data_IF_305457240697
#
_entry.id   IF_305457240697
#
_cell.length_a   1.000
_cell.length_b   1.000
_cell.length_c   1.000
_cell.angle_alpha   90.00
_cell.angle_beta   90.00
_cell.angle_gamma   90.00
#
_symmetry.space_group_name_H-M   'P 1'
#
loop_
_entity.id
_entity.type
_entity.pdbx_description
1 polymer ?
#
# COMPACT_ATOMS: atom_id res chain seq x y z
N UNK A 1 -6.83 -24.43 -0.72
CA UNK A 1 -6.64 -23.15 -1.44
C UNK A 1 -5.68 -22.53 -0.41
N UNK A 2 -4.29 -22.89 -1.24
CA UNK A 2 -3.39 -21.82 0.27
C UNK A 2 -3.78 -20.02 0.02
N UNK A 3 -4.56 -19.90 1.09
CA UNK A 3 -4.51 -18.51 1.29
C UNK A 3 -3.24 -17.50 1.05
N UNK A 4 -3.08 -16.89 -0.27
CA UNK A 4 -1.60 -16.09 0.16
C UNK A 4 -1.65 -14.79 0.93
N UNK A 5 -1.05 -14.46 1.69
CA UNK A 5 -1.15 -12.94 2.40
C UNK A 5 -1.25 -12.09 1.55
N UNK A 6 -2.28 -11.09 2.14
CA UNK A 6 -2.48 -9.81 1.67
C UNK A 6 -1.65 -8.56 2.34
N UNK A 7 -0.72 -7.82 1.52
CA UNK A 7 -0.17 -6.59 1.79
C UNK A 7 -0.91 -5.57 1.35
N UNK A 8 -1.30 -4.65 1.94
CA UNK A 8 -1.42 -3.20 1.51
C UNK A 8 -0.60 -2.42 2.73
N UNK A 9 -0.62 -1.28 0.93
CA UNK A 9 0.27 -0.17 1.45
C UNK A 9 -0.51 0.83 1.27
N UNK A 10 -0.44 1.43 2.35
CA UNK A 10 -1.35 2.70 2.88
C UNK A 10 -0.56 4.02 2.37
N UNK A 11 -0.93 4.89 1.46
CA UNK A 11 0.11 6.20 1.82
C UNK A 11 -0.65 7.01 0.81
N UNK A 12 -0.12 8.39 0.78
CA UNK A 12 -1.10 9.52 0.13
C UNK A 12 -0.47 9.46 -1.10
N UNK A 13 -1.51 8.82 -2.26
CA UNK A 13 -1.42 8.93 -3.52
C UNK A 13 -1.31 10.70 -4.24
N UNK A 14 -1.12 11.13 -5.11
CA UNK A 14 -1.12 12.42 -5.82
C UNK A 14 -1.85 12.26 -7.01
N UNK A 15 -2.09 13.58 -7.83
CA UNK A 15 -3.48 13.28 -8.78
C UNK A 15 -3.14 14.41 -9.58
N UNK A 16 -3.07 14.23 -11.26
CA UNK A 16 -2.78 15.23 -12.25
C UNK A 16 -3.61 14.94 -12.93
N UNK A 17 -4.14 16.64 -13.33
CA UNK A 17 -5.23 16.64 -14.22
C UNK A 17 -4.61 17.49 -15.74
N UNK A 18 -4.89 16.47 -16.56
CA UNK A 18 -4.63 16.87 -17.76
C UNK A 18 -5.73 17.57 -18.60
N UNK A 19 -5.83 18.63 -19.35
CA UNK A 19 -6.90 18.93 -20.22
C UNK A 19 -6.79 18.17 -21.62
N UNK A 20 -7.73 17.34 -22.03
CA UNK A 20 -7.69 17.11 -23.25
C UNK A 20 -8.66 17.80 -23.85
N UNK A 21 -9.03 17.56 -25.63
CA UNK A 21 -9.41 18.20 -26.44
C UNK A 21 -11.26 17.58 -26.04
N UNK A 22 -11.50 16.74 -25.27
CA UNK A 22 -12.37 15.53 -24.59
C UNK A 22 -12.75 15.97 -23.14
N UNK A 23 -12.20 16.99 -22.58
CA UNK A 23 -12.47 17.14 -21.05
C UNK A 23 -11.20 17.54 -19.89
N UNK A 24 -11.69 17.18 -19.20
CA UNK A 24 -10.52 16.98 -18.27
C UNK A 24 -10.67 15.84 -17.52
N UNK A 25 -8.95 14.86 -17.61
CA UNK A 25 -8.80 13.73 -17.45
C UNK A 25 -8.13 14.17 -16.16
N UNK A 26 -8.18 12.90 -15.55
CA UNK A 26 -7.47 12.83 -13.92
C UNK A 26 -6.89 11.71 -13.89
N UNK A 27 -5.52 11.70 -13.13
CA UNK A 27 -4.44 10.68 -13.35
C UNK A 27 -3.71 10.31 -11.89
N UNK A 28 -4.05 9.46 -11.53
CA UNK A 28 -3.55 9.15 -10.18
C UNK A 28 -1.60 8.97 -10.58
N UNK A 29 -1.02 9.69 -9.53
CA UNK A 29 0.51 9.60 -9.40
C UNK A 29 0.87 9.37 -8.48
N UNK A 30 2.14 8.57 -8.25
CA UNK A 30 2.48 7.69 -6.78
C UNK A 30 3.95 8.39 -6.72
N UNK A 31 3.75 9.41 -5.44
CA UNK A 31 4.63 10.20 -5.06
C UNK A 31 5.99 9.44 -4.56
N UNK A 32 5.95 8.12 -4.41
CA UNK A 32 6.90 7.69 -3.93
C UNK A 32 6.96 6.12 -4.37
N UNK A 33 7.42 6.33 -6.22
CA UNK A 33 7.52 4.89 -6.64
C UNK A 33 8.48 3.86 -5.94
N UNK A 34 9.89 4.45 -5.90
CA UNK A 34 10.99 3.44 -5.16
C UNK A 34 10.31 2.51 -4.20
N UNK A 35 9.25 3.21 -2.99
CA UNK A 35 8.92 2.38 -2.09
C UNK A 35 7.82 1.36 -2.45
N UNK A 36 6.72 1.76 -3.37
CA UNK A 36 6.21 0.38 -4.13
C UNK A 36 6.64 -0.68 -4.82
N UNK A 37 8.15 -0.12 -5.37
CA UNK A 37 9.03 -0.93 -6.20
C UNK A 37 9.18 -2.04 -5.02
N UNK A 38 9.74 -1.27 -3.86
CA UNK A 38 10.75 -2.25 -2.78
C UNK A 38 9.55 -2.81 -2.32
N UNK A 39 8.52 -2.74 -1.89
CA UNK A 39 7.30 -3.54 -1.45
C UNK A 39 7.20 -4.86 -2.57
N UNK A 40 6.97 -4.13 -3.81
CA UNK A 40 6.54 -5.49 -4.98
C UNK A 40 7.76 -6.32 -4.58
N UNK A 41 8.51 -5.95 -4.96
CA UNK A 41 9.69 -7.13 -4.95
C UNK A 41 9.84 -7.91 -3.63
N UNK A 42 9.27 -7.44 -2.17
CA UNK A 42 9.32 -8.31 -1.26
C UNK A 42 7.77 -9.51 -1.65
N UNK A 43 7.08 -8.44 -1.78
CA UNK A 43 5.45 -9.81 -1.89
C UNK A 43 5.27 -10.60 -3.08
N UNK A 44 6.49 -10.18 -4.22
CA UNK A 44 6.78 -11.51 -4.75
C UNK A 44 7.36 -12.65 -4.23
N UNK A 45 8.31 -12.33 -3.71
CA UNK A 45 9.35 -13.01 -2.99
C UNK A 45 8.52 -13.97 -1.85
N UNK A 46 7.66 -13.31 -1.01
CA UNK A 46 6.51 -14.26 -0.47
C UNK A 46 5.33 -14.75 -0.83
N UNK A 47 5.43 -14.97 -2.17
CA UNK A 47 3.91 -15.20 -2.89
C UNK A 47 2.62 -14.33 -2.69
N UNK A 48 3.05 -13.09 -2.13
CA UNK A 48 2.11 -12.53 -1.47
C UNK A 48 1.35 -11.28 -2.46
N UNK A 49 0.24 -10.70 -2.13
CA UNK A 49 -0.55 -9.93 -2.54
C UNK A 49 -0.32 -8.51 -2.21
N UNK A 50 0.25 -7.53 -3.55
CA UNK A 50 0.45 -6.20 -2.78
C UNK A 50 -0.88 -5.89 -3.39
N UNK A 51 -1.67 -4.48 -2.54
CA UNK A 51 -2.61 -3.67 -2.67
C UNK A 51 -2.20 -2.32 -1.76
N UNK A 52 -2.27 -1.22 -3.16
CA UNK A 52 -2.28 0.22 -2.92
C UNK A 52 -2.80 0.76 -2.44
N UNK A 53 -3.37 1.85 -1.29
CA UNK A 53 -4.90 2.03 -0.97
C UNK A 53 -4.38 3.56 -1.01
N UNK A 54 -4.71 5.13 -1.34
CA UNK A 54 -4.72 6.19 -1.43
C UNK A 54 -5.06 6.57 0.04
N UNK A 55 -3.92 7.21 1.04
CA UNK A 55 -4.57 7.53 2.17
C UNK A 55 -5.64 9.15 2.15
N UNK A 56 -6.03 9.25 0.75
CA UNK A 56 -7.02 10.57 1.00
C UNK A 56 -8.14 10.06 0.93
N UNK A 57 -8.85 9.15 0.18
CA UNK A 57 -9.54 8.95 -0.34
C UNK A 57 -11.39 8.01 1.38
N UNK A 58 -9.70 7.56 2.24
CA UNK A 58 -10.78 7.01 3.49
C UNK A 58 -9.85 7.78 4.77
N UNK A 59 -9.60 8.65 4.91
CA UNK A 59 -9.17 9.22 6.15
C UNK A 59 -9.53 9.14 7.63
N UNK A 60 -10.96 9.22 7.83
CA UNK A 60 -11.84 8.98 8.81
C UNK A 60 -12.03 7.58 9.22
N UNK A 61 -11.94 6.15 8.27
CA UNK A 61 -11.55 5.03 8.95
C UNK A 61 -9.94 4.86 9.15
N UNK A 62 -9.35 5.37 8.47
CA UNK A 62 -7.80 5.21 8.49
C UNK A 62 -7.84 5.39 9.92
N UNK A 63 -7.91 6.98 10.32
CA UNK A 63 -7.96 7.26 11.69
C UNK A 63 -8.72 6.26 12.78
N UNK A 64 -9.43 5.44 12.31
CA UNK A 64 -10.26 4.70 13.24
C UNK A 64 -9.58 3.54 13.77
N UNK A 65 -8.93 3.07 12.46
CA UNK A 65 -8.23 1.67 12.72
C UNK A 65 -6.78 2.46 12.99
N UNK A 66 -6.45 3.38 13.70
CA UNK A 66 -5.04 3.53 14.52
C UNK A 66 -3.99 4.17 13.76
N UNK A 67 -4.52 4.34 11.99
CA UNK A 67 -3.49 4.86 10.96
C UNK A 67 -3.81 6.48 10.96
N UNK A 68 -2.71 7.25 11.70
CA UNK A 68 -2.90 8.12 11.92
C UNK A 68 -1.81 8.60 11.04
N UNK A 69 -0.46 8.63 10.68
CA UNK A 69 0.62 8.99 9.55
C UNK A 69 1.19 8.23 8.97
N UNK A 70 0.36 7.97 7.71
CA UNK A 70 0.58 7.25 6.31
C UNK A 70 2.68 7.53 6.08
N UNK A 71 3.02 7.13 5.47
CA UNK A 71 2.67 5.49 4.88
C UNK A 71 2.85 4.41 6.06
N UNK A 72 1.65 3.60 5.98
CA UNK A 72 1.60 2.17 6.41
C UNK A 72 2.15 0.79 5.39
N UNK A 73 2.26 -0.60 6.58
CA UNK A 73 1.79 -1.50 5.60
C UNK A 73 0.60 -2.50 6.72
N UNK A 74 -0.43 -3.06 5.69
CA UNK A 74 -1.38 -3.52 6.63
C UNK A 74 -1.20 -5.01 6.16
N UNK A 75 -0.97 -6.19 7.19
CA UNK A 75 -1.19 -7.64 6.87
C UNK A 75 -2.13 -8.03 8.01
N UNK A 76 -3.09 -8.96 7.34
CA UNK A 76 -4.02 -9.43 8.20
C UNK A 76 -5.02 -8.73 9.15
N UNK A 77 -4.87 -7.28 9.08
CA UNK A 77 -5.63 -6.28 9.67
C UNK A 77 -4.83 -5.76 10.95
N UNK A 78 -3.14 -5.98 10.78
CA UNK A 78 -2.49 -5.75 11.86
C UNK A 78 -1.49 -4.21 11.20
N UNK A 79 -1.66 -3.54 11.10
CA UNK A 79 -0.58 -2.30 11.32
C UNK A 79 0.97 -2.25 11.57
N UNK A 80 1.81 -2.38 10.33
CA UNK A 80 3.28 -1.99 10.63
C UNK A 80 4.05 -0.84 9.98
N UNK A 81 5.51 -0.50 10.61
CA UNK A 81 6.08 0.59 9.79
C UNK A 81 6.28 -0.06 8.65
N UNK A 82 6.40 1.26 7.53
CA UNK A 82 7.17 0.66 6.16
C UNK A 82 8.40 0.74 6.53
N UNK A 83 9.26 -0.27 6.56
CA UNK A 83 9.97 -1.11 6.99
C UNK A 83 10.25 -2.05 6.06
N UNK A 84 11.47 -2.56 5.29
CA UNK A 84 11.42 -3.97 4.49
C UNK A 84 11.61 -5.15 5.80
N UNK A 85 12.36 -4.90 6.74
CA UNK A 85 12.89 -6.07 7.43
C UNK A 85 11.66 -6.75 8.31
N UNK A 86 10.82 -5.60 9.17
CA UNK A 86 9.54 -5.83 9.50
C UNK A 86 8.31 -6.13 8.49
N UNK A 87 8.32 -6.18 7.73
CA UNK A 87 7.34 -6.65 6.25
C UNK A 87 7.76 -7.92 6.05
N UNK A 88 9.11 -7.85 6.19
CA UNK A 88 9.87 -9.48 5.91
C UNK A 88 9.21 -10.46 7.21
N UNK A 89 9.74 -10.07 8.34
CA UNK A 89 9.32 -11.05 9.23
C UNK A 89 8.29 -11.24 9.84
N UNK A 90 7.10 -10.46 9.31
CA UNK A 90 5.60 -10.72 9.29
C UNK A 90 5.26 -10.99 8.11
N UNK A 91 5.90 -11.13 6.83
CA UNK A 91 5.46 -12.98 6.23
C UNK A 91 6.27 -13.61 6.67
N UNK A 92 7.07 -13.77 6.93
CA UNK A 92 7.79 -14.88 7.32
C UNK A 92 6.90 -15.72 8.26
N UNK A 93 6.14 -15.07 9.25
CA UNK A 93 5.63 -15.85 10.06
C UNK A 93 4.09 -16.56 9.72
N UNK A 94 3.80 -15.62 8.66
CA UNK A 94 2.49 -15.83 8.02
C UNK A 94 2.60 -17.32 6.88
N UNK A 95 3.30 -17.71 6.19
CA UNK A 95 3.62 -18.15 5.03
C UNK A 95 4.34 -19.65 6.05
N UNK A 96 4.77 -19.86 7.10
CA UNK A 96 5.27 -20.96 7.98
C UNK A 96 3.84 -21.61 8.05
#
# INVERSE_FOLDING_TARGET
>A
MEQKPIVMLVKKMSYERVMCACGTAVFPLDPTPELTETIEKITDEYDAILRVTDANIHTERLRKDGINEPPVIIIDDEVYPVDPDTIIAALEEKTR
#
